data_IF_154964487477
#
_entry.id   IF_154964487477
#
_cell.length_a   1.000
_cell.length_b   1.000
_cell.length_c   1.000
_cell.angle_alpha   90.00
_cell.angle_beta   90.00
_cell.angle_gamma   90.00
#
_symmetry.space_group_name_H-M   'P 1'
#
loop_
_entity.id
_entity.type
_entity.pdbx_description
1 polymer ?
#
# COMPACT_ATOMS: atom_id res chain seq x y z
N UNK A 1 -23.24 0.68 -16.94
CA UNK A 1 -23.31 1.97 -15.94
C UNK A 1 -24.06 1.80 -14.15
N UNK A 2 -23.43 1.77 -13.67
CA UNK A 2 -23.47 2.03 -12.32
C UNK A 2 -23.52 2.80 -11.57
N UNK A 3 -23.76 3.33 -10.23
CA UNK A 3 -23.15 4.42 -9.00
C UNK A 3 -24.04 3.97 -7.73
N UNK A 4 -22.71 4.34 -6.76
CA UNK A 4 -23.55 4.06 -5.68
C UNK A 4 -22.78 5.38 -4.80
N UNK A 5 -23.88 5.29 -3.66
CA UNK A 5 -23.47 6.35 -2.54
C UNK A 5 -23.93 4.92 -1.05
N UNK A 6 -23.12 5.08 -0.04
CA UNK A 6 -23.30 4.09 1.14
C UNK A 6 -22.96 5.56 2.24
N UNK A 7 -22.51 4.67 3.31
CA UNK A 7 -22.29 4.86 4.67
C UNK A 7 -22.71 3.62 5.83
N UNK A 8 -22.12 4.13 7.08
CA UNK A 8 -21.93 3.36 8.15
C UNK A 8 -22.65 4.38 9.11
N UNK A 9 -23.86 3.50 9.96
CA UNK A 9 -24.16 4.28 10.82
C UNK A 9 -22.84 4.72 12.56
N UNK A 10 -22.11 3.84 12.42
CA UNK A 10 -21.65 4.00 13.32
C UNK A 10 -19.98 4.89 12.83
N UNK A 11 -19.77 5.06 12.06
CA UNK A 11 -18.79 5.92 11.49
C UNK A 11 -19.12 7.20 10.27
N UNK A 12 -19.84 7.05 9.28
CA UNK A 12 -20.21 7.91 8.48
C UNK A 12 -20.83 9.22 9.43
N UNK A 13 -20.58 10.30 8.81
CA UNK A 13 -20.55 11.66 9.69
C UNK A 13 -20.14 11.80 11.42
N UNK A 14 -19.95 11.61 11.65
CA UNK A 14 -18.82 11.03 13.10
C UNK A 14 -17.84 11.64 12.97
N UNK A 15 -17.19 12.42 14.35
CA UNK A 15 -15.59 12.57 14.42
C UNK A 15 -15.08 11.55 15.03
N UNK A 16 -14.38 11.00 13.47
CA UNK A 16 -12.50 10.32 13.65
C UNK A 16 -11.90 10.77 13.76
N UNK A 17 -10.44 10.24 13.92
CA UNK A 17 -9.09 10.07 13.84
C UNK A 17 -9.04 10.19 12.29
N UNK A 18 -8.33 11.40 11.73
CA UNK A 18 -7.89 11.87 10.85
C UNK A 18 -6.63 12.64 10.55
N UNK A 19 -5.65 12.71 9.52
CA UNK A 19 -4.36 13.38 9.35
C UNK A 19 -4.69 14.19 7.47
N UNK A 20 -3.97 15.15 7.65
CA UNK A 20 -4.08 16.29 6.26
C UNK A 20 -2.94 15.35 5.65
N UNK A 21 -3.42 14.95 3.90
CA UNK A 21 -2.75 14.39 3.24
C UNK A 21 -2.88 15.65 1.96
N UNK A 22 -2.46 15.04 0.76
CA UNK A 22 -2.41 15.47 -0.20
C UNK A 22 -3.97 15.83 -0.71
N UNK A 23 -3.99 16.63 -1.68
CA UNK A 23 -5.10 17.77 -2.25
C UNK A 23 -6.00 16.29 -2.85
N UNK A 24 -5.54 15.59 -3.38
CA UNK A 24 -5.72 14.00 -4.66
C UNK A 24 -6.01 13.16 -3.60
N UNK A 25 -5.98 12.82 -2.42
CA UNK A 25 -6.19 11.71 -1.46
C UNK A 25 -7.52 11.35 -2.26
N UNK A 26 -8.57 11.84 -1.94
CA UNK A 26 -9.96 11.21 -2.37
C UNK A 26 -9.63 10.40 -4.05
N UNK A 27 -8.21 10.21 -4.82
CA UNK A 27 -8.94 9.71 -6.01
C UNK A 27 -7.61 8.50 -6.25
N UNK A 28 -7.38 8.33 -4.89
CA UNK A 28 -5.71 7.33 -4.78
C UNK A 28 -4.54 7.52 -5.09
N UNK A 29 -4.62 8.87 -5.35
CA UNK A 29 -3.31 8.87 -6.05
C UNK A 29 -2.51 10.56 -4.63
N UNK A 30 -1.22 10.41 -4.78
CA UNK A 30 -0.84 11.35 -3.78
C UNK A 30 0.19 12.94 -4.92
N UNK A 31 0.13 13.94 -4.51
CA UNK A 31 0.30 14.87 -5.46
C UNK A 31 1.45 15.46 -5.23
N UNK A 32 2.64 14.31 -4.74
CA UNK A 32 4.22 14.83 -4.42
C UNK A 32 4.44 15.04 -3.00
N UNK A 33 2.95 15.11 -2.39
CA UNK A 33 3.51 15.51 -0.74
C UNK A 33 3.80 14.62 0.48
N UNK A 34 4.01 13.18 -0.28
CA UNK A 34 4.54 12.23 0.44
C UNK A 34 5.84 12.10 -0.11
N UNK A 35 6.32 12.37 -1.57
CA UNK A 35 7.60 12.66 -1.78
C UNK A 35 8.89 12.42 -0.88
N UNK A 36 10.26 11.05 -1.04
CA UNK A 36 11.09 11.13 -0.27
C UNK A 36 11.69 12.76 -0.96
N UNK A 37 12.25 13.47 0.36
CA UNK A 37 12.78 14.74 0.09
C UNK A 37 14.18 14.98 -0.62
N UNK A 38 14.51 15.60 -1.67
CA UNK A 38 15.51 15.22 -2.61
C UNK A 38 16.88 15.50 -1.91
N UNK A 39 17.47 15.75 -0.82
CA UNK A 39 18.55 15.72 -0.22
C UNK A 39 18.58 13.74 0.33
N UNK A 40 17.68 13.42 0.69
CA UNK A 40 17.27 11.96 1.57
C UNK A 40 17.64 11.23 0.38
N UNK A 41 16.43 11.15 -0.86
CA UNK A 41 16.55 10.48 -2.29
C UNK A 41 17.95 10.30 -3.08
N UNK A 42 18.73 11.44 -2.90
CA UNK A 42 19.99 11.82 -3.82
C UNK A 42 20.95 10.21 -2.37
N UNK A 43 20.65 10.26 -0.98
CA UNK A 43 21.67 9.83 -0.19
C UNK A 43 21.15 7.84 -0.52
N UNK A 44 19.85 7.98 -0.28
CA UNK A 44 19.30 6.83 -0.40
C UNK A 44 19.95 6.14 -1.94
N UNK A 45 19.76 6.81 -3.14
CA UNK A 45 20.22 6.56 -4.50
C UNK A 45 21.95 6.01 -4.56
N UNK A 46 22.47 6.75 -3.80
CA UNK A 46 23.77 6.17 -3.38
C UNK A 46 24.00 5.21 -2.43
N UNK A 47 23.55 4.90 -2.05
CA UNK A 47 23.12 3.97 -0.81
C UNK A 47 24.07 4.37 0.37
N UNK A 48 23.84 5.91 0.85
CA UNK A 48 24.54 6.50 2.00
C UNK A 48 23.59 6.27 2.98
N UNK A 49 23.95 5.87 4.38
CA UNK A 49 22.92 6.19 5.27
C UNK A 49 23.33 7.21 5.80
N UNK A 50 21.70 7.89 6.54
CA UNK A 50 21.94 9.31 6.82
C UNK A 50 22.49 9.28 8.31
N UNK A 51 23.58 9.82 8.51
CA UNK A 51 24.07 9.46 9.84
C UNK A 51 25.17 10.81 9.95
N UNK A 52 26.06 10.89 11.26
CA UNK A 52 27.14 12.04 10.99
C UNK A 52 28.52 11.14 10.97
N UNK A 53 28.40 10.09 10.19
CA UNK A 53 29.58 9.54 10.03
C UNK A 53 29.29 10.12 7.95
N UNK A 54 28.59 10.06 7.72
CA UNK A 54 28.63 10.45 6.27
C UNK A 54 28.00 11.47 5.62
N UNK A 55 27.57 12.26 6.70
CA UNK A 55 27.23 13.54 6.53
C UNK A 55 27.23 14.80 7.88
N UNK A 56 27.42 16.08 7.30
CA UNK A 56 27.84 17.05 7.96
C UNK A 56 26.86 17.36 8.98
N UNK A 57 26.58 17.99 10.26
CA UNK A 57 25.57 18.71 10.84
C UNK A 57 24.48 19.49 10.59
N UNK A 58 25.06 20.48 9.41
CA UNK A 58 24.30 20.91 8.68
C UNK A 58 23.53 20.34 7.56
N UNK A 59 23.95 19.36 6.84
CA UNK A 59 23.68 18.67 6.30
C UNK A 59 22.55 17.66 6.71
N UNK A 60 22.81 16.81 7.79
CA UNK A 60 21.78 16.29 8.76
C UNK A 60 20.33 17.28 8.99
N UNK A 61 20.19 18.60 9.33
CA UNK A 61 19.78 19.43 9.46
C UNK A 61 18.84 20.05 8.57
N UNK A 62 19.16 20.48 7.20
CA UNK A 62 18.67 20.34 6.21
C UNK A 62 17.84 19.30 5.71
N UNK A 63 18.37 17.99 5.48
CA UNK A 63 17.32 16.95 5.40
C UNK A 63 16.28 16.63 6.54
N UNK A 64 16.97 16.92 7.55
CA UNK A 64 15.96 16.77 9.06
C UNK A 64 14.44 17.98 8.92
N UNK A 65 14.86 18.88 8.13
CA UNK A 65 13.74 20.22 8.10
C UNK A 65 13.09 19.76 6.53
N UNK A 66 13.57 19.21 5.52
CA UNK A 66 13.39 18.86 4.65
C UNK A 66 12.16 17.58 5.02
N UNK A 67 12.14 16.71 5.47
CA UNK A 67 11.46 15.44 6.10
C UNK A 67 10.28 15.94 6.85
N UNK A 68 9.95 16.85 7.80
CA UNK A 68 9.15 17.29 8.40
C UNK A 68 7.96 18.22 7.80
N UNK A 69 6.89 17.08 7.49
CA UNK A 69 5.52 17.82 6.58
C UNK A 69 4.69 18.06 7.65
N UNK A 70 4.44 19.11 8.62
CA UNK A 70 3.54 18.70 9.82
C UNK A 70 1.78 18.29 9.25
N UNK A 71 1.55 18.42 8.18
CA UNK A 71 0.55 18.18 7.92
C UNK A 71 0.07 16.30 8.05
N UNK A 72 1.32 15.65 7.24
CA UNK A 72 1.00 14.51 7.04
C UNK A 72 1.09 13.81 8.96
N UNK A 73 1.63 14.41 9.77
CA UNK A 73 2.08 13.99 11.09
C UNK A 73 1.02 13.99 12.21
N UNK A 74 0.21 15.50 11.93
CA UNK A 74 -1.13 15.61 13.16
C UNK A 74 -1.94 15.02 12.97
N UNK A 75 -2.76 14.15 13.89
CA UNK A 75 -3.70 13.80 14.27
C UNK A 75 -5.00 14.44 14.36
N UNK A 76 -6.00 14.46 13.68
CA UNK A 76 -6.95 15.23 13.77
C UNK A 76 -8.05 14.70 13.88
N UNK A 77 -9.79 15.42 14.53
CA UNK A 77 -10.36 14.94 14.34
C UNK A 77 -11.77 15.49 13.39
N UNK A 78 -12.06 14.96 12.33
CA UNK A 78 -13.15 15.62 11.46
C UNK A 78 -14.51 14.26 11.54
N UNK A 79 -15.53 15.00 10.74
CA UNK A 79 -16.60 13.86 10.20
C UNK A 79 -16.40 12.96 9.07
N UNK A 80 -16.30 11.56 9.37
CA UNK A 80 -16.25 10.94 8.30
C UNK A 80 -17.14 11.00 6.91
N UNK A 81 -16.47 11.32 6.20
CA UNK A 81 -17.52 11.44 4.81
C UNK A 81 -18.24 10.20 4.06
N UNK A 82 -19.20 10.41 3.63
CA UNK A 82 -19.98 8.63 2.63
C UNK A 82 -19.00 8.43 2.19
N UNK A 83 -19.31 7.30 2.09
CA UNK A 83 -18.26 6.08 0.58
C UNK A 83 -19.69 6.30 -0.40
N UNK A 84 -18.86 6.38 -1.62
CA UNK A 84 -19.12 6.59 -2.93
C UNK A 84 -18.41 5.85 -3.82
N UNK A 85 -18.93 5.66 -5.25
CA UNK A 85 -18.29 4.80 -6.11
C UNK A 85 -19.17 4.25 -7.26
N UNK A 86 -18.56 4.31 -8.33
CA UNK A 86 -19.25 4.59 -10.07
C UNK A 86 -18.85 3.12 -10.88
N UNK A 87 -19.42 2.43 -11.82
CA UNK A 87 -18.78 1.54 -12.49
C UNK A 87 -19.43 1.64 -13.93
N UNK A 88 -18.24 1.99 -14.89
CA UNK A 88 -19.08 2.12 -16.21
C UNK A 88 -18.05 0.58 -16.77
N UNK A 89 -19.14 0.37 -17.61
CA UNK A 89 -19.03 -1.29 -18.48
C UNK A 89 -19.36 -0.96 -20.00
N UNK A 90 -18.70 -1.63 -20.60
CA UNK A 90 -19.32 -2.03 -21.69
C UNK A 90 -19.07 -3.14 -22.70
N UNK A 91 -19.41 -3.45 -23.78
CA UNK A 91 -18.71 -4.52 -25.04
C UNK A 91 -19.49 -4.18 -26.08
N UNK A 92 -19.23 -4.99 -27.27
CA UNK A 92 -19.79 -5.20 -28.14
C UNK A 92 -19.23 -6.77 -29.06
N UNK A 93 -19.34 -7.32 -30.02
CA UNK A 93 -19.36 -8.00 -30.89
C UNK A 93 -19.42 -7.52 -32.51
N UNK A 94 -18.71 -7.60 -33.15
CA UNK A 94 -18.93 -7.57 -34.75
C UNK A 94 -18.19 -8.41 -35.43
N UNK A 95 -19.12 -9.25 -36.52
CA UNK A 95 -18.48 -9.96 -37.07
C UNK A 95 -17.92 -9.40 -38.14
N UNK A 96 -16.44 -10.26 -38.55
CA UNK A 96 -15.34 -9.19 -40.19
C UNK A 96 -14.90 -10.65 -40.94
N UNK A 97 -14.93 -10.28 -42.07
CA UNK A 97 -14.31 -11.19 -42.92
C UNK A 97 -13.29 -12.16 -42.31
N UNK A 98 -13.23 -11.85 -41.29
CA UNK A 98 -11.79 -12.55 -40.45
C UNK A 98 -12.36 -13.70 -39.14
N UNK A 99 -14.19 -13.72 -39.18
CA UNK A 99 -14.04 -13.95 -37.56
C UNK A 99 -14.89 -12.65 -36.88
N UNK A 100 -15.51 -13.46 -35.59
CA UNK A 100 -16.03 -12.36 -34.66
C UNK A 100 -15.33 -11.80 -33.90
N UNK A 101 -14.88 -10.38 -34.07
CA UNK A 101 -14.00 -9.44 -33.09
C UNK A 101 -15.31 -9.19 -32.02
N UNK A 102 -14.61 -9.24 -30.44
CA UNK A 102 -15.18 -9.31 -29.15
C UNK A 102 -14.57 -7.89 -28.88
N UNK A 103 -14.72 -7.20 -28.44
CA UNK A 103 -14.59 -6.55 -27.62
C UNK A 103 -15.41 -5.69 -25.73
N UNK A 104 -14.34 -5.81 -24.86
CA UNK A 104 -15.20 -5.15 -23.93
C UNK A 104 -14.43 -4.40 -22.92
N UNK A 105 -14.95 -2.88 -22.25
CA UNK A 105 -14.11 -2.50 -21.15
C UNK A 105 -15.43 -2.17 -20.33
N UNK A 106 -14.46 -2.04 -19.05
CA UNK A 106 -14.60 -2.06 -17.78
C UNK A 106 -13.83 -0.90 -16.99
N UNK A 107 -14.16 0.03 -16.01
CA UNK A 107 -13.44 0.89 -15.29
C UNK A 107 -14.40 1.14 -14.37
N UNK A 108 -14.01 1.22 -12.95
CA UNK A 108 -14.38 1.69 -11.71
C UNK A 108 -13.53 2.42 -10.47
N UNK A 109 -14.22 2.75 -10.19
CA UNK A 109 -13.97 3.92 -8.89
C UNK A 109 -14.70 3.53 -7.62
N UNK A 110 -13.68 3.34 -6.39
CA UNK A 110 -14.67 3.18 -4.97
C UNK A 110 -14.10 3.91 -3.89
N UNK A 111 -14.75 4.33 -3.48
CA UNK A 111 -13.91 5.38 -2.03
C UNK A 111 -14.84 4.80 -0.88
N UNK A 112 -14.12 4.13 0.27
CA UNK A 112 -15.12 4.11 1.49
C UNK A 112 -14.43 4.53 2.17
N UNK A 113 -14.94 4.79 3.66
CA UNK A 113 -14.79 5.05 4.64
C UNK A 113 -14.83 3.36 6.09
N UNK A 114 -13.76 3.29 6.92
CA UNK A 114 -13.95 3.21 7.72
C UNK A 114 -13.46 3.28 9.36
N UNK A 115 -13.94 3.68 10.40
CA UNK A 115 -13.83 3.52 11.70
C UNK A 115 -14.15 2.57 12.30
N UNK A 116 -12.89 2.11 13.73
CA UNK A 116 -12.43 1.27 14.46
C UNK A 116 -12.52 1.61 15.79
N UNK A 117 -13.26 1.25 16.58
CA UNK A 117 -12.52 1.44 18.36
C UNK A 117 -12.43 0.03 18.84
N UNK A 118 -11.42 -0.21 19.36
CA UNK A 118 -11.38 -1.36 20.20
C UNK A 118 -9.65 -1.12 21.44
N UNK A 119 -9.53 -2.63 21.57
CA UNK A 119 -8.39 -3.11 22.89
C UNK A 119 -7.51 -3.77 21.92
N UNK A 120 -6.26 -3.60 21.64
CA UNK A 120 -4.92 -4.32 21.46
C UNK A 120 -4.35 -5.13 22.61
N UNK A 121 -4.23 -6.40 23.07
CA UNK A 121 -3.50 -6.87 24.07
C UNK A 121 -2.96 -7.86 23.71
N UNK A 122 -1.67 -7.99 24.43
CA UNK A 122 -0.58 -8.84 24.16
C UNK A 122 -0.47 -9.59 25.50
N UNK A 123 0.05 -10.74 25.46
CA UNK A 123 0.26 -11.65 26.74
C UNK A 123 1.51 -12.17 26.84
N UNK A 124 1.76 -12.67 27.95
CA UNK A 124 2.89 -13.86 28.08
C UNK A 124 2.40 -14.82 28.97
N UNK A 125 2.86 -16.22 28.81
CA UNK A 125 2.63 -16.84 30.05
C UNK A 125 3.61 -16.94 31.06
N UNK A 126 3.96 -17.01 32.27
CA UNK A 126 4.50 -16.81 33.26
C UNK A 126 4.29 -18.30 34.44
N UNK A 127 4.08 -19.54 33.56
CA UNK A 127 4.08 -20.72 34.89
C UNK A 127 2.42 -21.09 34.02
N UNK A 128 1.63 -21.09 34.41
CA UNK A 128 0.29 -21.68 34.06
C UNK A 128 -0.38 -20.34 33.36
N UNK A 129 0.46 -19.45 34.00
CA UNK A 129 -0.96 -17.79 33.95
C UNK A 129 -0.48 -17.21 32.73
N UNK A 130 -1.70 -16.87 32.06
CA UNK A 130 -1.41 -15.54 31.02
C UNK A 130 -1.58 -14.10 31.81
N UNK A 131 -0.30 -13.35 31.94
CA UNK A 131 -0.09 -12.05 32.18
C UNK A 131 -0.09 -10.81 31.27
N UNK A 132 -0.91 -10.13 31.24
CA UNK A 132 -0.79 -8.63 29.96
C UNK A 132 0.74 -8.69 30.25
N UNK A 133 0.87 -8.50 28.97
CA UNK A 133 2.03 -7.75 28.30
C UNK A 133 1.81 -6.36 27.88
N UNK A 134 0.80 -5.88 27.40
CA UNK A 134 0.66 -4.40 26.65
C UNK A 134 -0.99 -4.47 27.18
N UNK A 135 -1.71 -3.17 27.18
CA UNK A 135 -3.47 -3.39 26.88
C UNK A 135 -3.39 -2.07 26.31
N UNK A 136 -3.46 -2.09 25.16
CA UNK A 136 -3.98 -0.60 24.40
C UNK A 136 -5.49 -0.28 24.01
N UNK A 137 -5.98 0.51 23.88
CA UNK A 137 -7.22 0.95 23.87
C UNK A 137 -6.55 1.80 21.97
N UNK A 138 -7.77 0.83 21.26
CA UNK A 138 -7.39 1.95 19.85
C UNK A 138 -8.16 2.27 19.43
N UNK A 139 -8.21 2.74 18.67
CA UNK A 139 -8.65 4.24 17.70
C UNK A 139 -7.96 4.05 16.30
N UNK A 140 -9.16 4.05 15.43
CA UNK A 140 -8.21 4.13 14.01
C UNK A 140 -9.55 4.65 12.94
N UNK A 141 -9.36 5.19 11.99
CA UNK A 141 -10.31 5.65 10.90
C UNK A 141 -9.40 5.33 9.27
N UNK A 142 -9.61 4.55 8.53
CA UNK A 142 -8.78 3.99 7.50
C UNK A 142 -10.24 4.56 6.33
N UNK A 143 -9.28 5.16 4.80
CA UNK A 143 -9.74 5.64 3.79
C UNK A 143 -9.33 4.56 2.90
N UNK A 144 -9.87 3.89 2.04
CA UNK A 144 -9.63 2.95 1.03
C UNK A 144 -10.37 3.38 -0.05
N UNK A 145 -9.71 3.41 -1.09
CA UNK A 145 -9.93 4.19 -2.46
C UNK A 145 -9.20 2.77 -3.60
N UNK A 146 -10.34 2.66 -4.28
CA UNK A 146 -10.20 1.48 -5.10
C UNK A 146 -10.02 1.57 -6.74
N UNK A 147 -9.50 1.63 -7.53
CA UNK A 147 -9.51 1.83 -9.03
C UNK A 147 -9.47 0.54 -9.79
N UNK A 148 -10.05 0.06 -10.82
CA UNK A 148 -10.07 -0.54 -11.39
C UNK A 148 -10.06 -0.94 -12.67
N UNK A 149 -9.07 -1.38 -14.10
CA UNK A 149 -10.16 -1.32 -15.33
C UNK A 149 -9.17 -2.83 -16.24
N UNK A 150 -10.26 -3.24 -16.65
CA UNK A 150 -10.19 -3.80 -17.39
C UNK A 150 -10.68 -3.84 -18.89
N UNK A 151 -9.63 -4.73 -19.98
CA UNK A 151 -9.51 -4.27 -21.25
C UNK A 151 -9.59 -5.41 -22.07
N UNK A 152 -10.12 -5.67 -22.89
CA UNK A 152 -10.25 -7.02 -23.37
C UNK A 152 -10.54 -6.82 -25.35
N UNK A 153 -9.92 -7.64 -25.78
CA UNK A 153 -10.29 -7.94 -27.51
C UNK A 153 -9.94 -9.51 -27.85
N UNK A 154 -11.23 -10.19 -28.15
CA UNK A 154 -11.17 -11.53 -28.79
C UNK A 154 -11.28 -11.41 -30.47
N UNK A 155 -10.51 -12.64 -31.12
CA UNK A 155 -11.02 -12.32 -32.72
C UNK A 155 -11.25 -14.20 -32.43
N UNK A 156 -12.20 -14.61 -32.57
CA UNK A 156 -12.88 -15.66 -33.16
C UNK A 156 -13.35 -16.62 -34.43
N UNK A 157 -13.21 -17.27 -34.58
CA UNK A 157 -14.07 -17.89 -35.88
C UNK A 157 -14.07 -19.39 -35.12
N UNK A 158 -14.56 -20.29 -36.49
CA UNK A 158 -14.95 -21.89 -36.18
C UNK A 158 -13.61 -22.69 -35.44
N UNK A 159 -12.52 -22.29 -35.83
CA UNK A 159 -11.11 -22.86 -35.82
C UNK A 159 -9.96 -22.57 -34.90
N UNK A 160 -10.15 -21.10 -34.30
CA UNK A 160 -9.30 -19.97 -33.91
C UNK A 160 -9.96 -19.41 -33.23
N UNK A 161 -9.18 -19.18 -31.76
CA UNK A 161 -9.94 -17.94 -31.28
C UNK A 161 -8.34 -17.30 -30.70
N UNK A 162 -7.94 -16.14 -30.51
CA UNK A 162 -7.50 -15.15 -29.99
C UNK A 162 -7.85 -14.06 -29.20
N UNK A 163 -7.47 -14.32 -27.72
CA UNK A 163 -8.46 -13.05 -26.80
C UNK A 163 -6.51 -12.18 -26.00
N UNK A 164 -7.19 -11.15 -26.62
CA UNK A 164 -6.00 -10.22 -25.41
C UNK A 164 -6.30 -9.26 -24.44
N UNK A 165 -6.13 -9.86 -22.73
CA UNK A 165 -6.82 -9.16 -22.05
C UNK A 165 -5.68 -8.33 -21.29
N UNK A 166 -6.00 -7.05 -20.70
CA UNK A 166 -5.27 -6.23 -19.71
C UNK A 166 -6.68 -5.89 -18.40
N UNK A 167 -5.63 -6.10 -17.23
CA UNK A 167 -6.33 -5.66 -16.01
C UNK A 167 -5.32 -4.45 -15.53
N UNK A 168 -5.71 -3.66 -14.90
CA UNK A 168 -5.33 -2.58 -13.84
C UNK A 168 -6.00 -2.49 -12.66
N UNK A 169 -5.34 -2.99 -11.11
CA UNK A 169 -6.04 -2.55 -10.40
C UNK A 169 -4.99 -1.64 -9.37
N UNK A 170 -5.11 -0.90 -8.75
CA UNK A 170 -5.52 0.17 -7.80
C UNK A 170 -5.73 0.24 -6.69
N UNK A 171 -5.23 -0.31 -5.30
CA UNK A 171 -5.68 -0.08 -3.95
C UNK A 171 -5.02 0.75 -3.22
N UNK A 172 -5.25 2.29 -2.36
CA UNK A 172 -4.56 3.13 -2.00
C UNK A 172 -5.50 3.24 -0.45
N UNK A 173 -4.75 2.82 0.41
CA UNK A 173 -5.07 2.88 1.83
C UNK A 173 -4.65 4.23 2.98
N UNK A 174 -5.31 4.85 3.13
CA UNK A 174 -4.99 5.69 3.88
C UNK A 174 -5.37 6.05 5.56
N UNK A 175 -4.44 5.74 6.52
CA UNK A 175 -5.34 5.61 7.90
C UNK A 175 -4.27 6.34 8.71
N UNK A 176 -5.27 6.91 9.85
CA UNK A 176 -4.79 7.50 10.59
C UNK A 176 -5.09 6.72 12.10
N UNK A 177 -4.14 6.44 13.08
CA UNK A 177 -4.67 5.33 13.74
C UNK A 177 -3.51 5.73 15.49
N UNK A 178 -4.56 5.93 16.40
CA UNK A 178 -3.76 6.04 17.74
C UNK A 178 -3.79 4.61 18.76
N UNK A 179 -2.58 4.68 19.31
CA UNK A 179 -3.15 3.43 20.63
C UNK A 179 -2.76 4.24 21.54
N UNK A 180 -3.30 3.84 22.95
CA UNK A 180 -3.15 4.29 23.94
C UNK A 180 -2.80 3.49 25.20
N UNK A 181 -2.47 2.85 26.01
CA UNK A 181 -2.41 2.30 27.28
C UNK A 181 -1.08 2.18 27.79
N UNK A 182 -1.56 0.79 29.07
CA UNK A 182 -0.04 0.49 30.15
C UNK A 182 0.82 -0.69 29.18
N UNK A 183 2.22 -0.14 29.05
CA UNK A 183 2.82 -1.42 28.71
C UNK A 183 4.01 -1.93 29.89
N UNK A 184 3.44 -2.94 29.93
CA UNK A 184 4.07 -3.55 31.18
C UNK A 184 6.07 -4.19 31.02
N UNK A 185 5.77 -4.13 29.91
CA UNK A 185 7.44 -4.29 29.49
C UNK A 185 8.13 -2.95 29.31
N UNK A 186 7.63 -2.22 29.64
CA UNK A 186 7.98 -0.83 29.55
C UNK A 186 7.85 -0.10 30.92
N UNK A 187 7.65 -1.19 32.03
CA UNK A 187 7.35 -1.07 33.57
C UNK A 187 5.79 -0.25 33.86
N UNK A 188 5.07 -0.89 33.25
CA UNK A 188 4.07 -0.53 33.56
C UNK A 188 3.08 0.43 33.05
N UNK A 189 4.32 1.83 32.28
CA UNK A 189 3.80 3.31 32.42
C UNK A 189 2.78 3.05 31.39
N UNK A 190 2.06 4.42 31.09
CA UNK A 190 0.96 4.20 29.66
C UNK A 190 1.93 4.94 28.55
N UNK A 191 1.79 4.03 27.67
CA UNK A 191 2.37 4.70 26.32
C UNK A 191 1.11 4.90 25.36
N UNK A 192 1.01 6.12 24.57
CA UNK A 192 0.50 6.27 23.62
C UNK A 192 1.16 6.39 21.88
N UNK A 193 0.84 5.56 21.41
CA UNK A 193 1.55 5.91 19.85
C UNK A 193 0.27 6.58 18.44
N UNK A 194 1.43 7.25 18.06
CA UNK A 194 0.14 8.32 16.92
C UNK A 194 0.96 7.54 15.50
N UNK A 195 0.08 7.00 14.57
CA UNK A 195 0.62 6.67 13.55
C UNK A 195 -0.27 7.28 12.48
N UNK A 196 0.26 7.70 11.19
CA UNK A 196 -0.34 7.43 10.00
C UNK A 196 0.39 7.32 8.72
N UNK A 197 -0.50 6.77 8.07
CA UNK A 197 -0.21 5.52 6.69
C UNK A 197 -0.78 6.14 5.86
N UNK A 198 -0.26 6.17 4.74
CA UNK A 198 -0.34 5.95 2.91
C UNK A 198 0.09 4.56 2.45
N UNK A 199 -1.02 3.71 2.10
CA UNK A 199 -0.29 2.34 1.54
C UNK A 199 -0.79 2.52 0.68
N UNK A 200 0.03 2.13 -1.05
CA UNK A 200 -0.88 1.79 -2.20
C UNK A 200 -0.38 0.52 -2.49
N UNK A 201 -1.23 -0.35 -3.66
CA UNK A 201 -0.85 -1.49 -3.94
C UNK A 201 -1.42 -1.32 -5.10
N UNK A 202 -0.23 -1.79 -6.74
CA UNK A 202 -0.68 -1.76 -8.08
C UNK A 202 -0.75 -3.44 -8.46
N UNK A 203 -1.49 -3.65 -8.83
CA UNK A 203 -1.16 -4.73 -10.46
C UNK A 203 -1.30 -4.04 -11.73
N UNK A 204 -1.14 -4.58 -12.57
CA UNK A 204 -1.05 -4.52 -13.81
C UNK A 204 -0.89 -5.42 -14.67
N UNK A 205 -1.06 -6.62 -15.73
CA UNK A 205 -1.30 -7.36 -16.30
C UNK A 205 -1.74 -7.35 -17.60
N UNK A 206 -1.07 -7.84 -18.85
CA UNK A 206 -1.59 -8.46 -20.18
C UNK A 206 -0.79 -9.70 -20.25
N UNK A 207 -2.46 -10.18 -21.04
CA UNK A 207 -2.33 -11.26 -21.29
C UNK A 207 -2.73 -11.64 -22.60
N UNK A 208 -1.85 -12.43 -23.90
CA UNK A 208 -2.61 -12.62 -24.78
C UNK A 208 -2.25 -14.42 -25.04
N UNK A 209 -3.63 -14.97 -25.04
CA UNK A 209 -3.88 -16.57 -25.26
C UNK A 209 -4.57 -16.56 -26.43
N UNK A 210 -4.09 -17.57 -27.09
CA UNK A 210 -4.73 -18.48 -28.47
C UNK A 210 -5.27 -20.09 -28.50
N UNK A 211 -5.99 -20.15 -29.33
CA UNK A 211 -6.52 -21.69 -28.75
C UNK A 211 -6.72 -21.86 -30.47
N UNK A 212 -6.41 -22.93 -31.21
CA UNK A 212 -6.51 -22.97 -32.65
C UNK A 212 -6.59 -24.84 -32.85
N UNK A 213 -7.76 -25.22 -33.38
CA UNK A 213 -7.69 -26.21 -34.16
C UNK A 213 -7.48 -26.27 -35.44
N UNK A 214 -6.88 -27.43 -35.99
CA UNK A 214 -6.65 -27.95 -36.93
C UNK A 214 -6.48 -29.08 -37.49
N UNK A 215 -6.72 -30.07 -38.83
CA UNK A 215 -7.00 -31.22 -39.30
C UNK A 215 -8.60 -31.85 -38.75
N UNK A 216 -9.36 -30.71 -38.96
CA UNK A 216 -11.19 -31.29 -38.63
C UNK A 216 -11.03 -31.20 -36.92
N UNK A 217 -10.16 -30.50 -35.56
CA UNK A 217 -10.28 -30.71 -34.95
C UNK A 217 -9.32 -32.13 -34.20
N UNK A 218 -8.68 -32.73 -35.16
CA UNK A 218 -7.64 -33.56 -34.06
C UNK A 218 -6.16 -32.93 -33.84
N UNK A 219 -5.72 -31.80 -34.18
CA UNK A 219 -4.81 -31.09 -33.73
C UNK A 219 -5.60 -29.46 -32.58
N UNK A 220 -4.91 -29.35 -31.55
CA UNK A 220 -5.57 -28.63 -30.86
C UNK A 220 -4.11 -27.96 -30.61
N UNK A 221 -3.73 -26.54 -30.52
CA UNK A 221 -2.78 -25.86 -29.79
C UNK A 221 -2.83 -24.48 -28.98
N UNK A 222 -2.67 -24.61 -28.10
CA UNK A 222 -3.09 -23.58 -27.01
C UNK A 222 -1.86 -22.91 -26.49
N UNK A 223 -1.76 -21.49 -27.11
CA UNK A 223 -0.59 -20.56 -26.02
C UNK A 223 -0.95 -19.09 -25.59
N UNK A 224 -0.23 -19.45 -24.73
CA UNK A 224 -0.33 -18.06 -23.48
C UNK A 224 0.93 -17.38 -23.18
N UNK A 225 0.83 -15.87 -22.99
CA UNK A 225 1.65 -14.88 -22.99
C UNK A 225 1.19 -14.25 -22.14
N UNK A 226 1.93 -13.85 -20.78
CA UNK A 226 1.52 -12.73 -19.86
C UNK A 226 2.77 -11.88 -19.29
N UNK A 227 2.11 -10.61 -19.18
CA UNK A 227 3.49 -9.65 -18.31
C UNK A 227 2.62 -9.52 -17.10
N UNK A 228 3.20 -9.34 -15.98
CA UNK A 228 2.51 -8.47 -14.91
C UNK A 228 3.60 -7.83 -14.22
N UNK A 229 3.02 -6.48 -13.69
CA UNK A 229 3.69 -6.10 -12.55
C UNK A 229 2.99 -5.54 -11.60
N UNK A 230 3.36 -5.62 -10.41
CA UNK A 230 2.72 -5.38 -9.07
C UNK A 230 3.89 -4.59 -7.97
N UNK A 231 3.42 -3.75 -7.72
CA UNK A 231 3.88 -2.33 -6.63
C UNK A 231 3.37 -2.41 -5.62
N UNK A 232 3.79 -2.29 -4.58
CA UNK A 232 3.54 -1.65 -3.27
C UNK A 232 4.42 -0.89 -2.89
N UNK A 233 3.65 0.45 -2.49
CA UNK A 233 4.27 2.24 -2.53
C UNK A 233 3.98 2.50 -0.87
N UNK A 234 4.75 2.36 -0.09
CA UNK A 234 4.22 3.28 1.27
C UNK A 234 5.40 4.43 1.68
N UNK A 235 4.83 5.58 1.21
CA UNK A 235 5.12 6.88 1.90
C UNK A 235 5.25 7.74 2.52
N UNK A 236 6.04 8.05 3.69
CA UNK A 236 5.92 8.63 4.76
C UNK A 236 5.08 8.17 5.69
N UNK A 237 5.40 6.82 6.10
CA UNK A 237 4.53 6.34 6.97
C UNK A 237 5.08 6.84 8.42
N UNK A 238 4.49 7.43 9.47
CA UNK A 238 4.90 7.98 10.67
C UNK A 238 4.18 7.01 11.82
N UNK A 239 5.41 7.17 12.96
CA UNK A 239 4.86 6.63 14.07
C UNK A 239 5.62 7.66 15.26
N UNK A 240 4.95 8.22 15.92
CA UNK A 240 5.10 8.98 17.10
C UNK A 240 4.50 8.41 18.53
N UNK A 241 5.42 8.43 19.72
CA UNK A 241 5.45 7.82 20.51
C UNK A 241 5.43 9.06 22.03
N UNK A 242 4.39 8.55 22.90
CA UNK A 242 4.52 9.27 23.81
C UNK A 242 4.19 8.47 25.08
N UNK A 243 5.03 9.09 26.11
CA UNK A 243 4.84 8.50 27.65
C UNK A 243 3.65 9.58 28.06
N UNK A 244 3.38 9.46 29.66
CA UNK A 244 2.60 10.11 30.36
C UNK A 244 3.75 10.50 31.62
N UNK A 245 3.51 11.52 32.17
CA UNK A 245 4.53 12.30 33.50
C UNK A 245 3.98 12.23 34.45
N UNK A 246 4.26 12.47 35.78
CA UNK A 246 3.96 11.77 36.86
C UNK A 246 2.59 13.28 36.92
N UNK A 247 2.57 13.75 36.56
CA UNK A 247 1.30 15.14 36.94
C UNK A 247 0.02 14.47 35.44
N UNK A 248 0.15 13.75 34.96
CA UNK A 248 -0.43 12.99 33.94
C UNK A 248 -0.36 13.33 32.30
N UNK A 249 0.10 14.16 32.11
CA UNK A 249 0.31 14.74 30.54
C UNK A 249 1.11 14.04 30.01
N UNK A 250 0.53 13.89 28.79
CA UNK A 250 1.42 13.69 27.43
C UNK A 250 2.76 13.78 27.22
N UNK A 251 4.16 13.41 27.40
CA UNK A 251 4.95 13.66 27.17
C UNK A 251 5.79 13.15 25.55
N UNK A 252 6.12 13.83 24.62
CA UNK A 252 7.30 12.95 23.67
C UNK A 252 8.21 12.00 24.02
N UNK A 253 8.24 10.44 23.95
CA UNK A 253 9.29 9.79 23.56
C UNK A 253 9.76 9.97 22.51
N UNK A 254 11.01 10.80 22.13
CA UNK A 254 12.03 11.17 20.96
C UNK A 254 12.30 10.09 20.40
N UNK A 255 12.72 8.66 21.46
CA UNK A 255 13.35 7.53 20.35
C UNK A 255 12.31 6.69 20.03
N UNK A 256 10.98 6.90 20.39
CA UNK A 256 10.11 6.21 19.41
C UNK A 256 9.51 6.96 18.44
N UNK A 257 10.21 8.04 17.65
CA UNK A 257 9.29 8.05 16.53
C UNK A 257 10.06 7.69 15.45
N UNK A 258 9.31 7.41 14.53
CA UNK A 258 9.76 6.95 13.14
C UNK A 258 8.91 7.42 12.04
N UNK A 259 10.26 7.81 10.80
CA UNK A 259 9.14 7.81 9.32
C UNK A 259 9.86 6.84 8.64
N UNK A 260 8.76 6.36 7.94
CA UNK A 260 9.25 5.32 6.96
C UNK A 260 8.85 5.41 5.49
N UNK A 261 10.23 5.26 4.81
CA UNK A 261 9.54 5.06 3.52
C UNK A 261 9.88 3.54 2.72
N UNK A 262 8.81 3.07 2.03
CA UNK A 262 8.89 1.76 1.47
C UNK A 262 8.42 1.51 0.22
N UNK A 263 9.29 0.92 -0.55
CA UNK A 263 8.78 0.23 -2.27
C UNK A 263 9.22 -1.12 -2.06
N UNK A 264 8.44 -1.48 -3.01
CA UNK A 264 8.88 -3.06 -3.87
C UNK A 264 7.97 -3.06 -5.29
N UNK A 265 8.24 -3.37 -6.04
CA UNK A 265 8.03 -3.79 -7.35
C UNK A 265 8.56 -5.08 -7.49
N UNK A 266 7.57 -5.82 -8.26
CA UNK A 266 7.90 -7.55 -8.61
C UNK A 266 7.23 -7.92 -10.24
N UNK A 267 7.89 -7.39 -11.00
CA UNK A 267 7.82 -7.68 -12.28
C UNK A 267 8.16 -9.30 -12.54
N UNK A 268 6.74 -9.65 -13.81
CA UNK A 268 6.60 -11.06 -13.73
C UNK A 268 6.38 -11.42 -15.23
N UNK A 269 7.21 -12.28 -16.14
CA UNK A 269 6.75 -12.45 -17.85
C UNK A 269 6.75 -14.35 -17.11
N UNK A 270 5.62 -14.65 -18.20
CA UNK A 270 5.48 -16.07 -18.63
C UNK A 270 5.06 -16.35 -19.89
N UNK A 271 5.05 -17.40 -20.18
CA UNK A 271 4.94 -17.93 -21.65
C UNK A 271 4.32 -19.65 -21.42
N UNK A 272 3.55 -19.73 -22.62
CA UNK A 272 3.43 -21.52 -22.35
C UNK A 272 3.19 -21.87 -23.63
N UNK A 273 3.29 -23.52 -23.88
CA UNK A 273 2.28 -23.76 -25.76
C UNK A 273 2.06 -24.80 -25.18
N UNK A 274 0.85 -25.76 -25.74
CA UNK A 274 0.71 -27.06 -25.02
C UNK A 274 0.18 -27.28 -26.85
N UNK A 275 0.31 -28.49 -26.91
CA UNK A 275 -0.04 -29.25 -27.90
C UNK A 275 -0.82 -30.38 -28.08
N UNK A 276 -2.01 -30.90 -28.15
CA UNK A 276 -2.51 -32.43 -28.16
C UNK A 276 -3.00 -32.66 -29.55
N UNK A 277 -2.33 -33.93 -29.73
CA UNK A 277 -3.63 -34.45 -31.26
C UNK A 277 -3.96 -35.87 -30.32
N UNK A 278 -5.37 -36.00 -30.93
CA UNK A 278 -6.06 -37.36 -30.61
C UNK A 278 -6.39 -37.91 -32.47
N UNK A 279 -6.23 -39.35 -31.86
CA UNK A 279 -5.76 -40.05 -32.98
C UNK A 279 -7.32 -41.31 -32.88
N UNK A 280 -8.13 -41.13 -33.78
CA UNK A 280 -9.36 -42.05 -33.80
C UNK A 280 -8.67 -43.55 -33.73
N UNK A 281 -9.26 -43.91 -33.27
CA UNK A 281 -8.66 -45.88 -33.13
C UNK A 281 -10.00 -46.45 -33.61
N UNK A 282 -9.91 -47.99 -33.70
CA UNK A 282 -11.13 -48.62 -33.83
C UNK A 282 -12.15 -48.54 -32.84
N UNK A 283 -14.09 -48.69 -32.78
CA UNK A 283 -14.54 -49.08 -31.96
C UNK A 283 -14.92 -47.53 -31.21
N UNK A 284 -14.94 -46.24 -32.13
CA UNK A 284 -15.37 -45.49 -31.23
C UNK A 284 -14.49 -44.83 -29.70
N UNK A 285 -12.86 -45.50 -29.98
CA UNK A 285 -12.16 -44.89 -29.47
C UNK A 285 -11.44 -44.22 -29.64
N UNK A 286 -10.60 -43.21 -28.92
CA UNK A 286 -9.52 -42.50 -28.99
C UNK A 286 -8.50 -42.46 -28.53
N UNK A 287 -7.15 -41.91 -28.84
CA UNK A 287 -6.02 -41.75 -27.97
C UNK A 287 -5.80 -40.21 -28.17
N UNK A 288 -5.04 -39.69 -27.07
CA UNK A 288 -4.80 -38.47 -27.14
C UNK A 288 -3.26 -38.30 -26.47
N UNK A 289 -2.67 -38.05 -27.68
CA UNK A 289 -1.47 -37.28 -27.42
C UNK A 289 -0.75 -35.86 -26.78
N UNK A 290 -0.27 -35.48 -25.47
CA UNK A 290 -0.42 -33.99 -25.08
C UNK A 290 0.71 -33.85 -25.08
N UNK A 291 1.99 -32.57 -25.57
CA UNK A 291 3.29 -31.90 -24.91
C UNK A 291 2.94 -30.67 -24.92
N UNK A 292 3.59 -29.99 -23.68
CA UNK A 292 3.35 -28.70 -23.70
C UNK A 292 5.10 -28.54 -23.15
N UNK A 293 5.40 -27.25 -23.06
CA UNK A 293 6.19 -26.00 -22.61
C UNK A 293 6.12 -24.63 -21.49
N UNK A 294 6.11 -24.30 -20.64
CA UNK A 294 5.98 -23.22 -19.62
C UNK A 294 7.40 -22.72 -19.54
N UNK A 295 7.10 -21.40 -19.40
CA UNK A 295 8.28 -20.87 -19.05
C UNK A 295 8.07 -19.29 -18.36
N UNK A 296 8.57 -18.90 -16.89
CA UNK A 296 8.24 -17.98 -15.98
C UNK A 296 9.65 -17.42 -14.96
N UNK A 297 10.04 -16.43 -15.50
CA UNK A 297 10.58 -15.48 -14.99
C UNK A 297 10.09 -14.03 -13.91
N UNK A 298 10.53 -13.86 -12.81
CA UNK A 298 10.28 -12.75 -11.88
C UNK A 298 11.37 -12.39 -11.37
N UNK A 299 11.32 -10.80 -11.65
CA UNK A 299 12.48 -9.78 -10.79
C UNK A 299 11.53 -9.57 -10.05
N UNK A 300 12.31 -9.06 -8.94
CA UNK A 300 11.60 -8.18 -7.29
C UNK A 300 12.52 -6.95 -6.94
N UNK A 301 12.54 -5.98 -6.82
CA UNK A 301 13.31 -5.19 -5.83
C UNK A 301 12.19 -4.17 -4.52
N UNK A 302 13.31 -4.88 -3.51
CA UNK A 302 12.43 -4.11 -2.35
C UNK A 302 13.34 -3.00 -1.26
N UNK A 303 12.67 -2.17 -1.51
CA UNK A 303 13.45 -1.12 -0.24
C UNK A 303 12.62 -0.64 0.53
N UNK A 304 13.46 -0.30 1.95
CA UNK A 304 12.85 0.38 2.97
C UNK A 304 14.03 1.12 3.71
N UNK A 305 13.54 2.25 4.00
CA UNK A 305 14.25 3.20 4.63
C UNK A 305 13.72 3.50 6.10
N UNK A 306 14.41 3.99 7.18
CA UNK A 306 13.82 4.06 8.74
C UNK A 306 14.44 5.12 9.46
N UNK A 307 13.81 6.86 9.17
CA UNK A 307 14.48 7.62 9.62
C UNK A 307 14.19 8.24 11.14
N UNK A 308 14.53 8.11 12.06
CA UNK A 308 13.97 8.92 13.11
C UNK A 308 14.90 10.40 13.63
N UNK A 309 14.63 11.06 14.80
CA UNK A 309 14.92 12.45 15.40
C UNK A 309 15.31 11.72 16.36
N UNK A 310 16.70 12.17 16.59
CA UNK A 310 17.69 11.99 17.92
C UNK A 310 17.82 12.91 18.74
N UNK A 311 17.60 13.20 19.88
CA UNK A 311 17.92 14.47 20.86
C UNK A 311 19.62 14.50 20.97
N UNK A 312 19.93 15.45 20.50
CA UNK A 312 21.53 15.64 20.48
C UNK A 312 22.12 16.27 22.00
N UNK A 313 21.28 16.56 22.83
CA UNK A 313 21.15 17.14 24.31
C UNK A 313 19.62 16.87 24.79
N UNK A 314 19.60 16.86 26.22
CA UNK A 314 18.16 16.32 26.91
C UNK A 314 17.35 17.71 26.40
N UNK A 315 16.01 17.06 26.45
CA UNK A 315 15.28 18.05 25.68
C UNK A 315 14.34 18.48 27.20
N UNK A 316 13.79 19.68 26.87
CA UNK A 316 13.56 20.74 28.24
C UNK A 316 12.00 19.94 28.23
N UNK A 317 11.03 20.17 29.18
CA UNK A 317 10.08 19.50 29.65
C UNK A 317 9.11 20.33 28.91
N UNK A 318 9.47 21.51 28.33
CA UNK A 318 8.44 22.30 27.85
C UNK A 318 8.77 21.51 26.00
N UNK A 319 9.61 21.02 25.35
CA UNK A 319 10.05 20.74 24.40
C UNK A 319 9.22 19.30 24.53
N UNK A 320 8.96 18.47 25.19
CA UNK A 320 9.04 17.48 25.44
C UNK A 320 7.42 17.33 25.71
N UNK A 321 6.31 18.59 26.72
CA UNK A 321 5.23 18.35 26.57
C UNK A 321 4.62 18.94 24.91
N UNK A 322 5.33 19.80 24.22
CA UNK A 322 4.89 20.60 22.91
C UNK A 322 4.17 19.55 22.13
N UNK A 323 3.10 19.93 21.36
CA UNK A 323 2.74 19.41 20.31
C UNK A 323 3.45 19.03 19.12
N UNK A 324 3.12 17.95 18.69
CA UNK A 324 4.51 17.28 17.45
C UNK A 324 4.76 18.11 16.45
N UNK A 325 3.66 18.84 15.64
CA UNK A 325 4.64 19.86 14.91
C UNK A 325 5.60 20.83 15.10
N UNK A 326 5.55 21.62 16.88
CA UNK A 326 6.12 22.25 17.37
C UNK A 326 7.34 21.51 17.39
N UNK A 327 7.46 20.40 18.30
CA UNK A 327 8.62 19.98 18.55
C UNK A 327 9.81 19.24 17.23
N UNK A 328 9.23 19.05 16.31
CA UNK A 328 9.65 18.56 15.21
C UNK A 328 9.32 19.69 13.97
N UNK A 329 9.94 21.09 14.41
CA UNK A 329 9.76 22.16 13.79
C UNK A 329 11.23 22.51 13.11
N UNK A 330 11.41 23.39 12.74
CA UNK A 330 12.77 24.26 12.08
C UNK A 330 13.55 24.60 13.24
N UNK A 331 12.80 25.38 14.21
CA UNK A 331 13.24 25.71 15.71
C UNK A 331 14.19 24.64 16.17
N UNK A 332 13.62 23.62 16.37
CA UNK A 332 14.25 22.49 17.00
C UNK A 332 14.98 21.34 16.51
N UNK A 333 14.99 21.36 15.30
CA UNK A 333 15.86 20.40 13.98
C UNK A 333 17.05 20.97 13.91
N UNK A 334 18.07 21.25 14.86
CA UNK A 334 19.26 22.44 14.74
C UNK A 334 20.34 20.88 15.39
N UNK A 335 21.61 21.08 15.08
CA UNK A 335 23.12 20.50 15.24
C UNK A 335 22.71 20.50 17.18
N UNK A 336 21.82 20.97 17.53
CA UNK A 336 22.18 21.31 19.23
C UNK A 336 20.88 20.33 19.94
N UNK A 337 20.06 20.29 19.30
CA UNK A 337 18.77 19.77 19.83
C UNK A 337 18.19 18.55 18.90
N UNK A 338 17.61 18.65 17.98
CA UNK A 338 17.53 17.06 17.18
C UNK A 338 18.10 17.56 16.03
N UNK A 339 18.41 15.67 15.61
CA UNK A 339 19.32 15.46 14.43
C UNK A 339 18.67 14.36 13.84
N UNK A 340 18.46 14.05 12.64
CA UNK A 340 18.29 13.06 11.63
C UNK A 340 19.04 12.34 11.69
N UNK A 341 18.70 10.94 11.74
CA UNK A 341 19.32 9.74 11.66
C UNK A 341 18.86 8.59 10.81
N UNK A 342 19.39 7.54 10.43
CA UNK A 342 18.17 6.83 9.53
C UNK A 342 19.14 5.37 10.37
#
# INVERSE_FOLDING_TARGET
>A
MKASIGGNTESTGKEHLIYFGSRTDFTGFDDDTREVPGLIDIAFKNGQQINSANFSATELQQMGRALVNAPLRLLQREKTPVDGGFELSGGFSHDTGLGSLGVIAVAGYDNSWRAREGFQEEGQFQGDELVPVTSYAVESNQNDVRLNFLGGLSLSNDDHEVKWTNLYVRNTTKEARSTAGPDFDAGGGIIRNDYTEWFVRQLFTSQIAGEHHFMDGALEIDWRAAYAKTSRDAPYESRFQYGVDADGNYIHNVQGNLISFSELDDDNVSGGVDAAYTLPLSNAREAIFSVGVSSFDSNRDAERHDLQFEAVNALTEEQRQSRIDYLFSDYNINPSTLQLRE
#
